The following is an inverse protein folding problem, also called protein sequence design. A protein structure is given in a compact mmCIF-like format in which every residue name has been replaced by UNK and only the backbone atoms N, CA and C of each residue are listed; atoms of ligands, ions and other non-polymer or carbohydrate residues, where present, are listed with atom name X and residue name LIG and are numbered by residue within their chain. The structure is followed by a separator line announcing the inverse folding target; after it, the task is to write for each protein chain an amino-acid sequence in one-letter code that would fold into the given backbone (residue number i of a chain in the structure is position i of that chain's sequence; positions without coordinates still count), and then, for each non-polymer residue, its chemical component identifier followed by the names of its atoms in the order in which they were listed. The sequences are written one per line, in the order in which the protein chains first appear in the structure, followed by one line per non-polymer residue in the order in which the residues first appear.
data_IF_269175522508
#
_entry.id   IF_269175522508
#
_cell.length_a   1.000
_cell.length_b   1.000
_cell.length_c   1.000
_cell.angle_alpha   90.00
_cell.angle_beta   90.00
_cell.angle_gamma   90.00
#
_symmetry.space_group_name_H-M   'P 1'
#
loop_
_entity.id
_entity.type
_entity.pdbx_description
1 polymer ?
#
# COMPACT_ATOMS: atom_id res chain seq x y z
N UNK A 1 25.30 7.55 -14.01
CA UNK A 1 25.44 8.09 -13.20
C UNK A 1 24.68 8.23 -12.43
N UNK A 2 24.49 7.36 -11.21
CA UNK A 2 23.27 7.67 -10.07
C UNK A 2 23.55 8.82 -9.10
N UNK A 3 22.04 8.72 -8.78
CA UNK A 3 22.24 10.54 -7.82
C UNK A 3 22.79 9.99 -6.80
N UNK A 4 23.72 10.94 -6.17
CA UNK A 4 24.43 10.53 -5.06
C UNK A 4 23.62 11.94 -3.41
N UNK A 5 24.07 11.38 -2.28
CA UNK A 5 23.49 11.85 -1.60
C UNK A 5 23.90 13.67 -1.71
N UNK A 6 24.91 14.39 -1.70
CA UNK A 6 25.22 15.56 -1.91
C UNK A 6 24.74 16.33 -3.04
N UNK A 7 24.43 15.39 -4.05
CA UNK A 7 23.86 16.35 -4.84
C UNK A 7 22.12 16.35 -4.45
N UNK A 8 21.96 15.34 -3.67
CA UNK A 8 19.77 15.22 -3.43
C UNK A 8 20.29 16.05 -2.58
N UNK A 9 21.00 16.54 -1.41
CA UNK A 9 20.90 17.43 -0.19
C UNK A 9 20.84 18.92 -1.13
N UNK A 10 21.80 19.36 -2.15
CA UNK A 10 21.81 20.31 -2.57
C UNK A 10 20.49 20.79 -3.60
N UNK A 11 19.26 19.84 -3.46
CA UNK A 11 18.09 20.30 -4.01
C UNK A 11 17.11 20.49 -2.99
N UNK A 12 16.28 21.73 -3.70
CA UNK A 12 15.50 22.24 -2.13
C UNK A 12 14.45 21.04 -2.16
N UNK A 13 13.57 21.37 -0.91
CA UNK A 13 12.56 20.37 -0.46
C UNK A 13 11.25 19.74 -1.57
N UNK A 14 10.88 20.49 -2.37
CA UNK A 14 10.10 20.60 -3.31
C UNK A 14 10.67 19.07 -4.23
N UNK A 15 11.77 19.90 -4.59
CA UNK A 15 12.53 19.02 -5.54
C UNK A 15 12.98 17.84 -5.79
N UNK A 16 13.69 17.57 -3.58
CA UNK A 16 13.85 16.58 -3.25
C UNK A 16 12.49 15.71 -3.36
N UNK A 17 11.81 16.13 -2.71
CA UNK A 17 10.36 14.83 -2.58
C UNK A 17 10.16 14.68 -4.44
N UNK A 18 9.85 15.13 -5.13
CA UNK A 18 9.88 14.92 -6.38
C UNK A 18 10.65 14.10 -7.15
N UNK A 19 11.80 14.16 -6.86
CA UNK A 19 12.69 13.33 -6.97
C UNK A 19 12.73 11.58 -6.57
N UNK A 20 12.54 11.64 -5.57
CA UNK A 20 11.78 10.37 -4.62
C UNK A 20 11.02 10.11 -5.11
N UNK A 21 9.97 10.69 -5.52
CA UNK A 21 8.44 10.08 -5.82
C UNK A 21 8.94 9.91 -7.46
N UNK A 22 9.43 10.09 -8.13
CA UNK A 22 9.71 9.98 -9.69
C UNK A 22 10.64 8.36 -9.27
N UNK A 23 11.40 8.03 -8.85
CA UNK A 23 11.82 7.31 -8.60
C UNK A 23 11.45 5.86 -7.51
N UNK A 24 10.14 6.28 -7.03
CA UNK A 24 9.43 5.49 -6.38
C UNK A 24 8.38 4.84 -7.63
N UNK A 25 8.28 6.08 -8.33
CA UNK A 25 7.26 5.34 -9.85
C UNK A 25 8.02 4.11 -10.48
N UNK A 26 9.45 4.68 -11.34
CA UNK A 26 10.19 4.21 -11.29
C UNK A 26 10.59 2.63 -11.07
N UNK A 27 10.52 2.06 -9.72
CA UNK A 27 10.69 1.13 -9.31
C UNK A 27 12.36 1.08 -8.85
N UNK A 28 13.00 2.75 -8.72
CA UNK A 28 14.27 2.59 -8.06
C UNK A 28 14.51 2.57 -6.67
N UNK A 29 13.87 1.69 -5.90
CA UNK A 29 13.70 1.73 -4.41
C UNK A 29 15.33 1.74 -3.49
N UNK A 30 16.01 1.03 -4.20
CA UNK A 30 17.35 0.64 -3.72
C UNK A 30 17.74 2.19 -3.68
N UNK A 31 17.95 2.74 -4.90
CA UNK A 31 18.42 4.54 -4.65
C UNK A 31 18.13 5.00 -3.67
N UNK A 32 16.42 5.01 -3.37
CA UNK A 32 15.72 5.73 -2.44
C UNK A 32 16.25 5.48 -0.92
N UNK A 33 16.58 4.41 -0.88
CA UNK A 33 16.69 3.50 0.73
C UNK A 33 18.08 4.22 0.99
N UNK A 34 18.54 3.96 -0.35
CA UNK A 34 20.33 4.38 0.36
C UNK A 34 20.39 5.89 0.64
N UNK A 35 19.91 6.74 -0.19
CA UNK A 35 19.81 7.89 -0.01
C UNK A 35 19.43 8.66 1.17
N UNK A 36 18.50 8.04 1.37
CA UNK A 36 17.05 8.74 2.46
C UNK A 36 17.75 8.21 3.38
N UNK A 37 18.62 6.94 3.88
CA UNK A 37 19.48 6.48 5.24
C UNK A 37 20.47 7.43 5.47
N UNK A 38 21.58 7.22 4.35
CA UNK A 38 22.13 8.21 4.42
C UNK A 38 22.28 9.65 4.51
N UNK A 39 20.74 10.52 4.20
CA UNK A 39 20.89 11.34 5.02
C UNK A 39 20.05 11.89 6.51
N UNK A 40 19.93 10.47 6.90
CA UNK A 40 19.34 9.93 8.13
C UNK A 40 17.73 10.65 8.50
N UNK A 41 16.77 9.56 9.15
CA UNK A 41 15.85 10.13 9.38
C UNK A 41 15.21 11.10 10.10
N UNK A 42 15.91 11.95 11.00
CA UNK A 42 16.05 13.10 11.77
C UNK A 42 16.00 13.90 10.67
N UNK A 43 16.63 13.80 9.83
CA UNK A 43 17.15 15.23 8.97
C UNK A 43 15.79 15.22 7.32
N UNK A 44 15.09 14.38 7.23
CA UNK A 44 13.93 14.24 6.59
C UNK A 44 12.65 14.50 7.45
N UNK A 45 11.71 15.12 5.98
CA UNK A 45 10.71 16.17 5.96
C UNK A 45 9.44 14.95 6.07
N UNK A 46 8.13 15.27 6.96
CA UNK A 46 7.44 13.76 6.57
C UNK A 46 7.08 13.41 5.53
N UNK A 47 6.90 13.95 4.68
CA UNK A 47 6.94 13.66 2.73
C UNK A 47 8.00 12.70 2.79
N UNK A 48 8.87 13.08 3.01
CA UNK A 48 10.19 12.12 2.48
C UNK A 48 9.97 10.94 3.69
N UNK A 49 9.92 11.09 4.50
CA UNK A 49 9.54 10.09 5.52
C UNK A 49 8.62 9.19 4.97
N UNK A 50 7.89 9.36 4.60
CA UNK A 50 6.38 8.70 3.99
C UNK A 50 6.45 7.50 2.57
N UNK A 51 7.83 8.66 1.68
CA UNK A 51 8.53 8.13 0.81
C UNK A 51 8.92 6.92 1.10
N UNK A 52 10.17 7.03 1.69
CA UNK A 52 11.12 5.84 2.91
C UNK A 52 10.46 4.74 2.48
N UNK A 53 8.96 5.35 3.79
CA UNK A 53 8.33 3.91 3.88
C UNK A 53 7.67 3.08 3.01
N UNK A 54 7.50 4.00 1.85
CA UNK A 54 6.73 3.21 0.57
C UNK A 54 7.87 2.65 0.11
N UNK A 55 9.27 2.93 -0.25
CA UNK A 55 10.21 2.55 -1.20
C UNK A 55 10.61 0.95 -0.03
N UNK A 56 10.19 0.73 1.28
CA UNK A 56 11.04 -0.18 2.27
C UNK A 56 9.58 -1.55 2.05
N UNK A 57 8.30 -0.84 2.01
CA UNK A 57 7.44 -1.39 1.33
C UNK A 57 7.53 -2.05 0.12
N UNK A 58 7.90 -1.60 -0.81
CA UNK A 58 8.31 -1.83 -2.29
C UNK A 58 9.53 -2.77 -2.52
N UNK A 59 9.77 -2.70 -1.47
CA UNK A 59 11.47 -3.67 -1.30
C UNK A 59 11.36 -4.86 -0.26
N UNK A 60 10.26 -5.01 -0.04
CA UNK A 60 9.56 -6.38 1.12
C UNK A 60 10.33 -6.21 2.28
N UNK A 61 10.55 -4.95 2.69
CA UNK A 61 10.72 -4.73 4.08
C UNK A 61 10.20 -4.40 4.94
N UNK A 62 9.10 -4.92 5.42
CA UNK A 62 8.00 -4.34 6.70
C UNK A 62 8.03 -3.63 7.58
N UNK A 63 9.25 -4.63 8.22
CA UNK A 63 9.92 -3.83 9.39
C UNK A 63 10.60 -2.95 9.63
N UNK A 64 11.38 -2.38 8.52
CA UNK A 64 11.94 -0.95 8.51
C UNK A 64 10.76 -0.13 7.82
N UNK A 65 9.47 0.00 6.89
CA UNK A 65 8.59 0.31 6.65
C UNK A 65 7.75 0.78 8.11
N UNK A 66 7.52 -0.06 8.57
CA UNK A 66 6.74 0.01 9.97
C UNK A 66 7.48 1.01 10.78
N UNK A 67 8.91 0.54 10.82
CA UNK A 67 9.16 1.83 11.73
C UNK A 67 9.29 3.10 11.26
N UNK A 68 9.39 3.58 9.85
CA UNK A 68 9.72 4.42 9.66
C UNK A 68 8.38 5.28 9.53
N UNK A 69 7.40 5.02 8.92
CA UNK A 69 5.80 5.39 8.90
C UNK A 69 5.48 5.74 10.74
N UNK A 70 5.57 4.54 11.45
CA UNK A 70 5.31 5.30 13.08
C UNK A 70 6.29 5.76 13.40
N UNK A 71 7.65 6.57 12.98
CA UNK A 71 8.24 7.96 13.70
C UNK A 71 7.68 9.18 13.15
N UNK A 72 6.46 9.39 11.84
CA UNK A 72 5.27 10.31 11.89
C UNK A 72 4.66 10.35 12.74
N UNK A 73 5.02 11.80 13.09
CA UNK A 73 3.77 12.31 14.56
C UNK A 73 2.17 11.76 14.01
N UNK A 74 1.47 11.52 14.78
CA UNK A 74 0.06 11.27 14.68
C UNK A 74 -0.69 12.64 14.02
N UNK A 75 -0.50 13.68 14.44
CA UNK A 75 -1.18 15.11 13.64
C UNK A 75 -0.67 15.19 11.70
N UNK A 76 0.06 14.40 11.58
CA UNK A 76 0.61 14.69 9.82
C UNK A 76 0.09 13.25 9.64
N UNK A 77 -0.45 11.73 10.02
CA UNK A 77 -1.02 10.96 9.92
C UNK A 77 -2.01 10.81 8.56
N UNK A 78 -2.22 11.01 7.59
CA UNK A 78 -3.21 11.36 6.74
C UNK A 78 -3.46 9.90 6.04
N UNK A 79 -4.58 9.76 5.30
CA UNK A 79 -5.34 8.37 4.22
C UNK A 79 -4.02 7.19 4.12
N UNK A 80 -2.98 8.12 2.78
CA UNK A 80 -2.26 7.45 2.52
C UNK A 80 -0.87 7.01 3.82
N UNK A 81 -0.81 7.42 4.78
CA UNK A 81 0.34 7.01 5.95
C UNK A 81 -0.64 5.42 6.34
N UNK A 82 -1.93 5.47 6.65
CA UNK A 82 -3.08 4.74 7.14
C UNK A 82 -2.56 3.76 6.10
N UNK A 83 -2.79 3.22 5.22
CA UNK A 83 -3.09 2.80 3.95
C UNK A 83 -1.76 2.09 4.01
N UNK A 84 -0.42 2.97 3.58
CA UNK A 84 0.85 2.34 3.89
C UNK A 84 1.50 1.61 4.76
N UNK A 85 1.16 1.80 6.20
CA UNK A 85 1.34 1.30 6.84
C UNK A 85 0.02 -0.47 7.29
N UNK A 86 -0.79 0.02 6.95
CA UNK A 86 -1.81 -1.09 6.95
C UNK A 86 -1.40 -2.12 5.72
N UNK A 87 -0.33 -1.96 4.70
CA UNK A 87 0.06 -2.66 3.54
C UNK A 87 0.96 -3.71 4.40
N UNK A 88 2.39 -2.79 5.12
CA UNK A 88 3.34 -3.21 6.12
C UNK A 88 2.92 -4.38 6.96
N UNK A 89 1.68 -3.90 7.64
CA UNK A 89 1.35 -5.58 8.61
C UNK A 89 0.48 -6.56 7.87
N UNK A 90 -0.33 -6.02 6.87
CA UNK A 90 -0.79 -6.95 5.74
C UNK A 90 0.38 -8.00 5.04
N UNK A 91 1.54 -7.65 5.06
CA UNK A 91 2.60 -8.32 4.44
C UNK A 91 3.14 -9.29 5.89
N UNK A 92 3.45 -8.98 6.54
CA UNK A 92 3.56 -9.52 7.70
C UNK A 92 2.74 -10.38 8.48
N UNK A 93 1.22 -10.69 8.34
CA UNK A 93 -0.13 -11.33 8.63
C UNK A 93 0.21 -13.09 7.44
N UNK A 94 0.49 -12.13 6.26
CA UNK A 94 1.22 -13.54 5.34
C UNK A 94 2.39 -14.11 5.81
N UNK A 95 3.28 -13.31 5.66
CA UNK A 95 4.65 -14.04 6.46
C UNK A 95 4.29 -15.38 7.71
N UNK A 96 3.42 -14.69 8.68
CA UNK A 96 3.31 -15.47 10.12
C UNK A 96 2.11 -16.11 10.21
N UNK A 97 0.82 -16.08 9.17
CA UNK A 97 0.14 -17.34 8.73
C UNK A 97 -0.86 -17.17 10.09
N UNK A 98 -0.92 -16.32 10.92
CA UNK A 98 -1.55 -16.13 12.38
C UNK A 98 -3.36 -15.98 12.42
N UNK A 99 -3.35 -15.70 11.41
CA UNK A 99 -5.04 -15.89 11.37
C UNK A 99 -5.41 -14.16 12.24
N UNK A 100 -6.64 -14.22 12.24
CA UNK A 100 -7.91 -13.10 12.72
C UNK A 100 -7.24 -12.79 14.42
N UNK A 101 -7.06 -13.61 14.87
CA UNK A 101 -6.31 -13.24 16.45
C UNK A 101 -5.06 -12.79 16.83
N UNK A 102 -4.30 -12.88 15.31
CA UNK A 102 -3.06 -12.00 15.96
C UNK A 102 -3.34 -10.55 15.79
N UNK A 103 -2.07 -10.54 17.09
CA UNK A 103 -2.24 -8.64 17.12
C UNK A 103 -2.10 -8.09 15.74
N UNK A 104 -0.73 -8.65 14.75
CA UNK A 104 -0.44 -8.04 13.34
C UNK A 104 -1.56 -7.84 12.62
N UNK A 105 -2.50 -8.66 12.66
CA UNK A 105 -4.33 -8.53 11.90
C UNK A 105 -4.93 -7.59 12.22
N UNK A 106 -5.16 -7.71 13.46
CA UNK A 106 -5.82 -6.62 14.39
C UNK A 106 -5.34 -4.90 13.83
N UNK A 107 -4.16 -5.18 14.34
CA UNK A 107 -3.55 -3.93 13.86
C UNK A 107 -3.53 -3.25 12.67
N UNK A 108 -3.36 -4.19 11.36
CA UNK A 108 -3.79 -3.91 9.92
C UNK A 108 -5.10 -4.03 9.71
N UNK A 109 -6.42 -4.33 10.39
CA UNK A 109 -7.71 -4.40 9.87
C UNK A 109 -7.92 -2.70 11.16
N UNK A 110 -7.28 -2.22 12.16
CA UNK A 110 -8.08 -0.76 12.60
C UNK A 110 -7.26 0.31 11.86
N UNK A 111 -5.54 -0.29 11.14
CA UNK A 111 -5.20 0.70 10.11
C UNK A 111 -6.00 0.93 8.87
N UNK A 112 -6.27 -0.22 8.38
CA UNK A 112 -7.44 -0.41 7.55
C UNK A 112 -8.99 0.57 7.83
N UNK A 113 -9.29 -0.06 9.08
CA UNK A 113 -10.81 0.90 8.49
C UNK A 113 -10.30 2.40 9.11
N UNK A 114 -9.18 2.95 9.60
CA UNK A 114 -9.36 4.46 9.74
C UNK A 114 -8.79 5.18 8.43
N UNK A 115 -7.76 4.27 7.65
CA UNK A 115 -7.38 4.62 6.60
C UNK A 115 -8.65 4.77 5.49
N UNK A 116 -10.00 4.23 5.49
CA UNK A 116 -10.91 3.88 4.51
C UNK A 116 -11.84 5.17 4.91
N UNK A 117 -11.78 5.77 6.32
CA UNK A 117 -12.60 6.62 6.77
C UNK A 117 -11.97 7.92 6.06
N UNK A 118 -10.41 8.20 6.37
CA UNK A 118 -10.18 9.31 6.06
C UNK A 118 -9.75 9.38 4.60
N UNK A 119 -10.16 8.52 3.94
CA UNK A 119 -10.32 8.73 2.53
C UNK A 119 -11.06 8.98 2.08
N UNK A 120 -12.45 8.01 2.62
CA UNK A 120 -13.68 8.32 2.02
C UNK A 120 -13.99 9.90 2.51
N UNK A 121 -13.54 10.67 3.75
CA UNK A 121 -13.70 12.20 3.90
C UNK A 121 -13.31 13.14 2.94
N UNK A 122 -11.85 12.55 2.64
CA UNK A 122 -11.02 13.46 1.54
C UNK A 122 -11.60 12.98 0.17
N UNK A 123 -12.37 11.87 0.03
CA UNK A 123 -12.85 11.92 -1.62
C UNK A 123 -11.41 10.82 -2.28
N UNK A 124 -10.96 10.18 -1.55
CA UNK A 124 -9.48 9.38 -2.25
C UNK A 124 -9.98 8.34 -2.62
N UNK A 125 -10.94 8.14 -3.74
CA UNK A 125 -11.10 6.58 -4.20
C UNK A 125 -9.97 5.83 -4.35
N UNK A 126 -9.16 5.93 -4.72
CA UNK A 126 -8.11 5.01 -5.27
C UNK A 126 -7.26 5.13 -3.85
N UNK A 127 -7.06 5.61 -2.80
CA UNK A 127 -6.65 5.27 -1.01
C UNK A 127 -7.58 4.20 -0.84
N UNK A 128 -8.74 4.92 -0.68
CA UNK A 128 -9.57 3.95 -0.48
C UNK A 128 -9.67 2.83 -0.91
N UNK A 129 -9.74 2.19 -2.34
CA UNK A 129 -9.40 1.11 -3.17
C UNK A 129 -8.21 0.19 -2.58
N UNK A 130 -7.02 1.26 -2.20
CA UNK A 130 -5.43 0.16 -1.97
C UNK A 130 -6.19 -0.32 -0.36
N UNK A 131 -6.82 0.48 0.18
CA UNK A 131 -6.68 -0.33 1.39
C UNK A 131 -8.24 -1.21 1.70
N UNK A 132 -9.18 -1.68 0.91
CA UNK A 132 -9.64 -2.55 0.27
C UNK A 132 -8.65 -3.84 -0.13
N UNK A 133 -7.65 -3.46 -0.81
CA UNK A 133 -6.79 -4.35 -1.64
C UNK A 133 -5.82 -5.35 -0.08
N UNK A 134 -5.59 -4.41 0.40
CA UNK A 134 -5.15 -4.87 1.83
C UNK A 134 -5.87 -5.99 2.74
N UNK A 135 -6.76 -5.55 2.47
CA UNK A 135 -7.98 -6.91 2.66
C UNK A 135 -8.14 -8.09 1.74
N UNK A 136 -8.09 -8.13 1.08
CA UNK A 136 -7.94 -9.11 -0.28
C UNK A 136 -7.17 -9.44 -0.35
N UNK A 137 -5.74 -9.39 0.00
CA UNK A 137 -4.86 -9.86 0.14
C UNK A 137 -4.52 -10.66 1.60
N UNK A 138 -5.32 -10.37 2.54
CA UNK A 138 -5.40 -11.23 4.17
C UNK A 138 -6.67 -11.74 4.10
N UNK A 139 -7.01 -11.47 3.08
CA UNK A 139 -8.56 -12.68 3.08
C UNK A 139 -8.80 -14.04 3.67
N UNK A 140 -7.68 -14.66 3.22
CA UNK A 140 -7.33 -16.22 3.72
C UNK A 140 -7.34 -16.50 5.18
N UNK A 141 -6.68 -15.55 5.50
CA UNK A 141 -6.45 -15.49 7.20
C UNK A 141 -7.18 -14.76 7.80
N UNK A 142 -8.34 -14.33 7.16
CA UNK A 142 -9.26 -13.32 8.32
C UNK A 142 -10.30 -14.24 8.67
N UNK A 143 -10.50 -14.33 9.95
CA UNK A 143 -12.14 -14.95 10.07
C UNK A 143 -12.94 -13.44 10.23
N UNK A 144 -14.18 -14.20 8.96
CA UNK A 144 -15.30 -12.72 8.47
C UNK A 144 -15.88 -12.36 9.06
N UNK A 145 -16.89 -13.11 9.97
CA UNK A 145 -17.83 -12.79 11.04
C UNK A 145 -17.09 -12.59 12.11
N UNK A 146 -16.47 -12.43 12.36
CA UNK A 146 -15.65 -11.66 13.56
C UNK A 146 -15.03 -10.70 13.31
N UNK A 147 -14.39 -9.86 11.84
CA UNK A 147 -14.15 -9.10 11.53
C UNK A 147 -15.40 -7.60 11.41
N UNK A 148 -16.74 -8.95 10.92
CA UNK A 148 -17.63 -7.85 10.75
C UNK A 148 -18.18 -7.39 12.34
N UNK A 149 -18.25 -8.05 13.31
CA UNK A 149 -18.51 -7.90 14.55
C UNK A 149 -17.99 -7.05 14.67
N UNK A 150 -16.47 -7.14 14.82
CA UNK A 150 -15.50 -5.73 15.31
C UNK A 150 -15.60 -4.36 14.39
N UNK A 151 -15.73 -4.10 13.10
CA UNK A 151 -15.55 -3.89 12.23
C UNK A 151 -16.58 -3.42 11.34
N UNK A 152 -18.28 -3.04 11.48
CA UNK A 152 -19.31 -3.59 10.54
C UNK A 152 -19.45 -1.95 9.50
N UNK A 153 -19.09 -1.55 9.26
CA UNK A 153 -19.38 -0.41 8.78
C UNK A 153 -17.97 -0.51 7.47
N UNK A 154 -16.35 -0.76 7.81
CA UNK A 154 -15.28 -1.55 7.45
C UNK A 154 -15.90 -2.37 5.82
N UNK A 155 -16.72 -3.57 7.12
CA UNK A 155 -16.82 -4.74 6.11
C UNK A 155 -18.51 -4.45 5.30
N UNK A 156 -19.14 -3.79 5.64
CA UNK A 156 -20.32 -3.40 4.78
C UNK A 156 -19.78 -2.25 3.45
N UNK A 157 -18.75 -1.31 3.79
CA UNK A 157 -18.00 -1.04 2.57
C UNK A 157 -17.08 -1.88 1.73
N UNK A 158 -16.06 -2.86 2.48
CA UNK A 158 -15.58 -3.67 1.81
C UNK A 158 -16.65 -4.35 0.85
N UNK A 159 -17.49 -4.81 1.07
CA UNK A 159 -18.44 -6.31 0.88
C UNK A 159 -18.91 -5.13 -0.89
N UNK A 160 -19.22 -3.91 -0.25
CA UNK A 160 -19.92 -3.14 -1.88
C UNK A 160 -18.20 -3.04 -2.95
N UNK A 161 -17.23 -2.66 -2.44
CA UNK A 161 -16.47 -2.66 -3.72
C UNK A 161 -15.98 -3.73 -4.17
N UNK A 162 -16.23 -5.01 -3.49
CA UNK A 162 -15.89 -6.32 -3.95
C UNK A 162 -17.20 -6.82 -5.21
N UNK A 163 -18.67 -6.04 -4.44
CA UNK A 163 -19.42 -6.43 -5.71
C UNK A 163 -19.39 -5.69 -6.73
N UNK A 164 -18.90 -4.23 -6.50
CA UNK A 164 -18.72 -3.66 -8.06
C UNK A 164 -17.55 -3.96 -8.95
N UNK A 165 -16.61 -4.39 -8.12
CA UNK A 165 -15.06 -5.21 -9.10
C UNK A 165 -15.66 -6.72 -10.05
N UNK A 166 -16.25 -7.09 -9.11
CA UNK A 166 -17.26 -8.25 -9.93
C UNK A 166 -18.05 -7.99 -11.30
N UNK A 167 -18.91 -6.49 -10.90
CA UNK A 167 -19.56 -6.35 -11.69
C UNK A 167 -18.77 -5.64 -13.27
N UNK A 168 -17.60 -4.92 -12.70
CA UNK A 168 -16.64 -4.77 -14.05
C UNK A 168 -15.92 -5.91 -14.61
N UNK A 169 -15.67 -6.97 -13.69
CA UNK A 169 -15.39 -8.49 -14.48
C UNK A 169 -16.16 -9.07 -15.28
N UNK A 170 -17.66 -8.81 -15.02
CA UNK A 170 -18.13 -9.38 -15.89
C UNK A 170 -18.53 -8.19 -17.60
N UNK A 171 -18.23 -7.62 -17.30
CA UNK A 171 -18.62 -6.49 -18.36
C UNK A 171 -17.71 -6.23 -19.52
N UNK A 172 -16.26 -6.90 -19.19
CA UNK A 172 -14.92 -7.17 -19.97
C UNK A 172 -15.54 -9.04 -20.84
N UNK A 173 -15.50 -8.28 -22.45
CA UNK A 173 -15.79 -9.60 -22.84
C UNK A 173 -14.52 -10.71 -22.68
N UNK A 174 -15.08 -11.96 -22.43
CA UNK A 174 -14.06 -12.99 -22.18
C UNK A 174 -13.24 -12.49 -23.63
N UNK A 175 -11.85 -12.50 -23.76
CA UNK A 175 -11.24 -13.10 -25.21
C UNK A 175 -11.55 -14.15 -25.45
N UNK A 176 -11.61 -14.01 -26.76
CA UNK A 176 -12.30 -15.48 -27.49
C UNK A 176 -11.32 -16.26 -27.54
N UNK A 177 -11.19 -17.35 -26.61
CA UNK A 177 -10.34 -18.38 -27.09
C UNK A 177 -9.95 -18.64 -28.23
N UNK A 178 -9.00 -18.54 -29.34
CA UNK A 178 -8.40 -18.84 -30.65
C UNK A 178 -8.20 -20.48 -30.18
N UNK A 179 -9.16 -20.78 -30.82
CA UNK A 179 -8.35 -22.42 -30.83
C UNK A 179 -7.49 -23.08 -31.65
N UNK A 180 -6.93 -23.93 -31.54
CA UNK A 180 -5.05 -24.42 -32.04
C UNK A 180 -5.64 -24.47 -33.78
N UNK A 181 -7.22 -24.98 -33.87
CA UNK A 181 -7.19 -25.30 -35.25
C UNK A 181 -7.53 -23.95 -35.89
N UNK A 182 -7.98 -22.83 -35.49
CA UNK A 182 -8.19 -21.10 -35.91
C UNK A 182 -6.81 -21.13 -36.07
N UNK A 183 -5.81 -21.19 -35.48
CA UNK A 183 -4.46 -21.01 -35.91
C UNK A 183 -3.89 -21.65 -36.91
N UNK A 184 -4.38 -23.07 -37.42
CA UNK A 184 -3.70 -23.30 -38.46
C UNK A 184 -4.49 -23.27 -39.50
N UNK A 185 -5.52 -22.68 -39.52
CA UNK A 185 -6.54 -22.57 -40.73
C UNK A 185 -5.88 -21.39 -41.20
N UNK A 186 -4.96 -20.34 -40.99
CA UNK A 186 -4.15 -19.41 -41.56
C UNK A 186 -3.09 -19.00 -42.43
N UNK A 187 -2.82 -20.33 -42.70
CA UNK A 187 -1.43 -20.77 -43.73
C UNK A 187 -2.09 -20.83 -45.07
#
# INVERSE_FOLDING_TARGET
MGLTVEQFKAFSDAEQLQTIKELNNSGDVETIINILTDVGMENLSVPLLGELGRAYNNNSNEKEAIKVLESIDEEYRDAVWYYRCAYAYGALVLDNSDGYTSNTMQQMLRLVDKGVRLATEAKLDDIKSYCFEVMDMCYMQMDFEKCEADYPDLCAAYNEYVAAKKKKRKGVPRHRTITVEEILATD
#
